data_IF_258853927257
#
_entry.id   IF_258853927257
#
_cell.length_a   1.000
_cell.length_b   1.000
_cell.length_c   1.000
_cell.angle_alpha   90.00
_cell.angle_beta   90.00
_cell.angle_gamma   90.00
#
_symmetry.space_group_name_H-M   'P 1'
#
loop_
_entity.id
_entity.type
_entity.pdbx_description
1 polymer ?
#
# COMPACT_ATOMS: atom_id res chain seq x y z
N UNK A 1 11.74 3.17 51.92
CA UNK A 1 12.89 4.17 51.97
C UNK A 1 13.92 3.93 50.92
N UNK A 2 14.10 4.67 49.98
CA UNK A 2 15.15 4.61 48.74
C UNK A 2 15.02 5.39 47.18
N UNK A 3 14.66 6.47 48.16
CA UNK A 3 14.57 7.58 46.78
C UNK A 3 16.29 7.81 46.12
N UNK A 4 16.15 7.83 44.58
CA UNK A 4 17.00 8.67 44.09
C UNK A 4 16.84 9.22 42.75
N UNK A 5 16.23 10.18 42.80
CA UNK A 5 16.12 10.98 40.98
C UNK A 5 17.64 10.85 40.58
N UNK A 6 17.38 11.89 39.41
CA UNK A 6 17.94 12.86 38.33
C UNK A 6 19.04 11.88 36.99
N UNK A 7 19.33 12.13 36.10
CA UNK A 7 18.74 13.50 35.59
C UNK A 7 18.63 13.56 34.09
N UNK A 8 17.99 14.82 33.80
CA UNK A 8 17.97 15.07 32.13
C UNK A 8 19.45 15.59 31.72
N UNK A 9 19.60 15.01 30.51
CA UNK A 9 21.19 16.07 29.91
C UNK A 9 20.60 16.24 28.54
N UNK A 10 20.07 18.44 28.53
CA UNK A 10 20.11 18.77 27.77
C UNK A 10 21.32 19.45 27.11
N UNK A 11 21.35 19.32 25.86
CA UNK A 11 23.06 19.97 25.26
C UNK A 11 21.85 20.84 23.77
N UNK A 12 22.81 22.20 24.15
CA UNK A 12 22.04 23.13 23.07
C UNK A 12 23.59 23.92 22.98
N UNK A 13 23.29 24.47 21.66
CA UNK A 13 24.37 25.94 21.10
C UNK A 13 25.84 25.41 21.17
N UNK A 14 26.33 25.61 20.30
CA UNK A 14 26.38 27.38 19.64
C UNK A 14 27.47 26.99 18.53
N UNK A 15 27.44 27.34 17.41
CA UNK A 15 28.00 28.84 17.01
C UNK A 15 27.58 29.71 15.43
N UNK A 16 27.45 30.64 15.38
CA UNK A 16 27.26 31.84 13.80
C UNK A 16 28.73 31.89 13.53
N UNK A 17 29.12 31.64 12.28
CA UNK A 17 30.05 32.93 11.34
C UNK A 17 29.83 33.49 10.01
N UNK A 18 29.26 34.94 10.06
CA UNK A 18 29.29 35.55 9.15
C UNK A 18 29.90 36.25 8.09
N UNK A 19 29.71 36.23 6.72
CA UNK A 19 30.46 37.32 5.61
C UNK A 19 31.77 36.86 4.98
N UNK A 20 31.53 36.79 3.70
CA UNK A 20 32.72 37.30 2.74
C UNK A 20 32.34 37.12 1.84
N UNK A 21 32.31 38.42 1.08
CA UNK A 21 31.53 39.41 0.12
C UNK A 21 32.86 39.67 -1.11
N UNK A 22 32.64 38.58 -2.29
CA UNK A 22 33.19 39.05 -3.53
C UNK A 22 32.74 39.19 -4.47
N UNK A 23 32.65 40.37 -5.48
CA UNK A 23 32.05 39.72 -6.72
C UNK A 23 32.91 39.64 -7.79
N UNK A 24 32.12 38.61 -8.55
CA UNK A 24 32.86 38.22 -9.85
C UNK A 24 31.59 37.74 -10.93
N UNK A 25 31.47 38.29 -11.80
CA UNK A 25 30.88 37.76 -12.90
C UNK A 25 31.37 37.75 -14.21
N UNK A 26 30.36 36.35 -14.30
CA UNK A 26 30.93 35.88 -15.71
C UNK A 26 30.23 33.80 -15.68
N UNK A 27 29.24 33.74 -16.44
CA UNK A 27 28.59 32.77 -17.24
C UNK A 27 27.99 31.41 -15.96
N UNK A 28 26.73 31.74 -16.00
CA UNK A 28 25.91 31.02 -15.72
C UNK A 28 25.68 29.62 -15.89
N UNK A 29 26.19 28.48 -16.30
CA UNK A 29 26.33 26.97 -16.69
C UNK A 29 24.79 26.39 -16.10
N UNK A 30 24.26 26.13 -16.64
CA UNK A 30 22.89 25.24 -16.04
C UNK A 30 23.28 24.81 -15.28
N UNK A 31 22.97 24.14 -14.04
CA UNK A 31 22.91 22.78 -13.34
C UNK A 31 21.47 21.84 -13.79
N UNK A 32 23.00 20.82 -14.69
CA UNK A 32 22.43 19.69 -15.42
C UNK A 32 22.62 19.01 -14.14
N UNK A 33 21.28 18.65 -13.42
CA UNK A 33 20.74 18.22 -12.22
C UNK A 33 20.73 16.60 -13.02
N UNK A 34 21.70 15.69 -12.86
CA UNK A 34 22.27 14.66 -12.78
C UNK A 34 21.15 14.11 -11.53
N UNK A 35 19.81 13.81 -12.06
CA UNK A 35 19.00 13.70 -10.96
C UNK A 35 19.62 11.73 -11.16
N UNK A 36 20.27 11.41 -10.23
CA UNK A 36 20.49 9.56 -9.74
C UNK A 36 19.01 9.19 -9.62
N UNK A 37 18.58 8.57 -11.02
CA UNK A 37 17.56 7.59 -10.91
C UNK A 37 18.33 6.76 -10.34
N UNK A 38 18.12 6.79 -9.04
CA UNK A 38 18.12 5.38 -8.04
C UNK A 38 17.22 4.51 -8.98
N UNK A 39 17.06 3.59 -10.12
CA UNK A 39 16.56 2.79 -10.44
C UNK A 39 16.17 1.65 -9.43
N UNK A 40 14.96 1.93 -8.59
CA UNK A 40 15.22 0.85 -8.20
C UNK A 40 14.42 -0.44 -8.97
N UNK A 41 15.29 -1.42 -8.67
CA UNK A 41 15.14 -2.15 -9.42
C UNK A 41 14.04 -3.01 -9.27
N UNK A 42 12.66 -2.48 -10.37
CA UNK A 42 11.20 -3.30 -10.58
C UNK A 42 11.47 -4.92 -10.61
N UNK A 43 11.50 -5.61 -9.58
CA UNK A 43 11.25 -7.22 -9.68
C UNK A 43 10.59 -7.45 -10.50
N UNK A 44 10.80 -7.74 -11.93
CA UNK A 44 9.89 -8.37 -12.78
C UNK A 44 9.26 -9.60 -12.45
N UNK A 45 8.10 -9.89 -12.22
CA UNK A 45 7.53 -11.11 -11.86
C UNK A 45 7.85 -11.49 -13.10
N UNK A 46 8.51 -12.92 -13.39
CA UNK A 46 9.09 -13.86 -14.44
C UNK A 46 8.36 -15.13 -14.48
N UNK A 47 7.41 -15.77 -13.90
CA UNK A 47 6.83 -17.14 -13.32
C UNK A 47 6.05 -17.34 -12.91
N UNK A 48 4.74 -18.23 -12.49
CA UNK A 48 3.82 -18.13 -11.82
C UNK A 48 4.15 -18.53 -10.42
N UNK A 49 5.37 -19.28 -10.58
CA UNK A 49 6.07 -19.76 -8.65
C UNK A 49 6.53 -18.35 -8.27
N UNK A 50 7.08 -17.46 -8.74
CA UNK A 50 7.45 -16.25 -8.46
C UNK A 50 6.32 -15.25 -7.80
N UNK A 51 5.45 -15.17 -9.05
CA UNK A 51 4.03 -15.07 -8.64
C UNK A 51 3.24 -15.30 -6.97
N UNK A 52 3.40 -16.60 -6.87
CA UNK A 52 2.72 -17.29 -5.88
C UNK A 52 3.62 -17.06 -4.36
N UNK A 53 5.04 -16.95 -4.74
CA UNK A 53 5.37 -16.46 -3.37
C UNK A 53 5.65 -14.84 -3.39
N UNK A 54 5.19 -14.32 -4.07
CA UNK A 54 4.53 -12.47 -3.79
C UNK A 54 3.18 -12.26 -3.39
N UNK A 55 2.31 -12.69 -3.59
CA UNK A 55 1.36 -13.25 -3.37
C UNK A 55 0.71 -13.78 -1.62
N UNK A 56 1.94 -15.09 -1.73
CA UNK A 56 1.91 -15.23 -0.17
C UNK A 56 2.40 -14.39 0.87
N UNK A 57 3.90 -13.79 0.27
CA UNK A 57 4.03 -12.58 1.15
C UNK A 57 3.14 -11.11 1.58
N UNK A 58 2.61 -10.62 0.11
CA UNK A 58 1.77 -9.41 0.39
C UNK A 58 0.37 -10.50 1.16
N UNK A 59 0.32 -11.40 1.37
CA UNK A 59 -0.99 -11.94 2.09
C UNK A 59 -0.32 -12.20 3.84
N UNK A 60 0.67 -12.36 4.00
CA UNK A 60 1.19 -12.51 5.13
C UNK A 60 1.35 -11.03 5.98
N UNK A 61 1.69 -10.31 4.74
CA UNK A 61 1.77 -8.88 5.01
C UNK A 61 0.55 -8.25 5.38
N UNK A 62 -0.54 -8.68 4.76
CA UNK A 62 -2.06 -8.11 4.88
C UNK A 62 -2.26 -8.66 6.52
N UNK A 63 -2.12 -9.83 7.09
CA UNK A 63 -2.51 -10.77 8.04
C UNK A 63 -1.69 -9.89 9.43
N UNK A 64 -0.27 -9.36 9.14
CA UNK A 64 0.55 -9.05 9.95
C UNK A 64 0.73 -7.26 10.37
N UNK A 65 0.64 -6.73 9.44
CA UNK A 65 0.79 -5.32 9.56
C UNK A 65 -0.24 -4.67 9.45
N UNK A 66 -1.66 -4.96 8.72
CA UNK A 66 -2.92 -4.61 8.47
C UNK A 66 -2.86 -3.81 7.11
N UNK A 67 -4.10 -3.45 6.50
CA UNK A 67 -3.84 -2.77 5.17
C UNK A 67 -5.37 -2.04 5.10
N UNK A 68 -4.71 -0.66 4.23
CA UNK A 68 -5.74 0.14 3.75
C UNK A 68 -5.74 0.19 2.29
N UNK A 69 -6.47 -0.72 1.87
CA UNK A 69 -6.54 -0.47 -0.14
C UNK A 69 -7.91 0.25 -0.23
N UNK A 70 -7.31 1.51 -1.21
CA UNK A 70 -8.43 2.94 -1.53
C UNK A 70 -8.79 2.11 -2.74
N UNK A 71 -9.99 2.07 -3.00
CA UNK A 71 -10.73 1.39 -3.75
C UNK A 71 -11.83 2.36 -4.84
N UNK A 72 -11.35 2.90 -6.36
CA UNK A 72 -11.58 3.26 -7.02
C UNK A 72 -12.85 3.19 -8.36
N UNK A 73 -13.98 3.47 -8.74
CA UNK A 73 -14.66 2.92 -9.22
C UNK A 73 -15.28 4.29 -10.06
N UNK A 74 -16.02 3.71 -11.49
CA UNK A 74 -16.41 5.05 -12.20
C UNK A 74 -17.75 5.69 -11.30
N UNK A 75 -18.09 5.26 -10.04
CA UNK A 75 -19.14 6.19 -9.52
C UNK A 75 -19.21 6.40 -7.89
N UNK A 76 -17.58 5.78 -7.55
CA UNK A 76 -17.73 5.50 -6.06
C UNK A 76 -15.83 5.39 -5.96
N UNK A 77 -15.57 6.35 -4.55
CA UNK A 77 -14.11 5.95 -3.69
C UNK A 77 -14.54 5.42 -2.45
N UNK A 78 -13.96 4.57 -1.93
CA UNK A 78 -14.10 3.92 -0.97
C UNK A 78 -12.94 2.93 -0.21
N UNK A 79 -12.48 3.02 0.97
CA UNK A 79 -11.29 1.99 1.60
C UNK A 79 -12.23 0.99 2.40
N UNK A 80 -11.42 -0.08 1.86
CA UNK A 80 -11.41 -1.04 2.73
C UNK A 80 -9.99 -1.61 3.67
N UNK A 81 -10.91 -1.21 5.10
CA UNK A 81 -9.47 -1.49 6.21
C UNK A 81 -9.47 -2.02 6.56
N UNK A 82 -8.22 -3.22 7.12
CA UNK A 82 -7.86 -4.49 7.58
C UNK A 82 -6.84 -3.59 8.66
N UNK A 83 -7.74 -4.38 10.11
CA UNK A 83 -6.53 -3.95 11.58
C UNK A 83 -6.61 -5.39 12.31
N UNK A 84 -5.41 -6.10 11.86
CA UNK A 84 -4.96 -7.24 12.76
C UNK A 84 -5.02 -7.08 13.63
N UNK A 85 -4.73 -6.35 14.66
CA UNK A 85 -4.78 -5.96 16.11
C UNK A 85 -6.46 -6.13 16.76
N UNK A 86 -7.25 -5.72 16.02
CA UNK A 86 -8.53 -6.08 16.62
C UNK A 86 -9.14 -7.41 16.62
N UNK A 87 -10.22 -7.35 17.32
CA UNK A 87 -10.35 -8.67 17.82
C UNK A 87 -11.71 -9.68 16.61
N UNK A 88 -12.85 -9.69 16.83
CA UNK A 88 -13.64 -9.70 16.04
C UNK A 88 -13.99 -8.83 14.72
N UNK A 89 -13.68 -7.98 14.94
CA UNK A 89 -13.99 -6.89 13.78
C UNK A 89 -12.72 -6.32 12.93
N UNK A 90 -12.16 -7.17 12.15
CA UNK A 90 -10.68 -7.12 11.90
C UNK A 90 -10.96 -5.84 10.48
N UNK A 91 -11.92 -6.44 9.84
CA UNK A 91 -12.22 -5.50 8.59
C UNK A 91 -13.37 -4.29 8.71
N UNK A 92 -13.30 -3.42 7.56
CA UNK A 92 -14.45 -2.71 7.06
C UNK A 92 -14.56 -2.07 5.91
N UNK A 93 -15.20 -1.92 4.89
CA UNK A 93 -15.76 -0.95 3.79
C UNK A 93 -15.93 0.49 4.45
N UNK A 94 -15.01 1.39 4.13
CA UNK A 94 -15.37 3.21 4.61
C UNK A 94 -15.61 3.37 3.92
N UNK A 95 -16.52 4.31 3.55
CA UNK A 95 -17.38 4.91 2.85
C UNK A 95 -16.63 6.55 2.84
N UNK A 96 -15.93 7.37 2.28
CA UNK A 96 -14.70 8.47 2.78
C UNK A 96 -16.15 9.89 2.76
N UNK A 97 -17.40 9.60 2.21
CA UNK A 97 -17.65 10.76 1.78
C UNK A 97 -19.27 10.65 2.80
N UNK A 98 -19.79 9.41 3.27
CA UNK A 98 -20.91 8.99 3.94
C UNK A 98 -20.40 8.10 4.73
N UNK A 99 -19.88 8.44 5.95
CA UNK A 99 -19.30 7.28 6.94
C UNK A 99 -20.42 6.41 7.77
N UNK A 100 -21.64 6.71 7.47
CA UNK A 100 -22.90 5.87 7.78
C UNK A 100 -23.12 4.62 6.69
N UNK A 101 -22.79 4.82 5.78
CA UNK A 101 -22.94 3.97 4.50
C UNK A 101 -21.15 2.37 4.70
N UNK A 102 -20.81 3.00 5.90
CA UNK A 102 -20.03 1.99 5.83
C UNK A 102 -19.87 0.96 6.84
N UNK A 103 -19.53 -0.11 6.79
CA UNK A 103 -20.04 -1.70 7.04
C UNK A 103 -18.61 -2.57 7.04
N UNK A 104 -18.80 -3.48 8.24
CA UNK A 104 -18.00 -4.71 8.54
C UNK A 104 -17.84 -5.38 7.25
N UNK A 105 -16.47 -5.99 6.99
CA UNK A 105 -16.55 -6.81 6.12
C UNK A 105 -16.06 -8.43 6.96
N UNK A 106 -16.61 -9.23 6.61
CA UNK A 106 -16.36 -10.67 7.19
C UNK A 106 -15.18 -11.55 7.14
N UNK A 107 -14.89 -11.36 5.44
CA UNK A 107 -13.59 -11.79 4.42
C UNK A 107 -12.95 -10.91 3.68
N UNK A 108 -11.32 -11.48 4.10
CA UNK A 108 -10.50 -10.86 3.74
C UNK A 108 -10.08 -10.90 2.10
N UNK A 109 -10.98 -11.64 1.14
CA UNK A 109 -11.32 -12.50 0.21
C UNK A 109 -11.65 -11.21 -0.25
N UNK A 110 -12.19 -9.85 -0.05
CA UNK A 110 -13.07 -8.38 -0.08
C UNK A 110 -11.43 -7.36 -1.04
N UNK A 111 -10.55 -8.03 -0.16
CA UNK A 111 -9.03 -6.95 -0.15
C UNK A 111 -8.40 -8.34 -1.52
N UNK A 112 -8.09 -6.87 -3.01
CA UNK A 112 -7.31 -7.40 -3.96
C UNK A 112 -6.16 -8.41 -3.57
N UNK A 113 -5.16 -8.15 -2.53
CA UNK A 113 -4.36 -9.23 -1.94
C UNK A 113 -5.12 -10.78 -2.04
N UNK A 114 -6.33 -10.70 -0.93
CA UNK A 114 -6.93 -12.06 -0.57
C UNK A 114 -7.23 -12.84 -2.11
N UNK A 115 -8.11 -11.93 -2.92
CA UNK A 115 -8.74 -12.18 -3.87
C UNK A 115 -7.22 -12.93 -4.63
N UNK A 116 -6.13 -12.27 -4.73
CA UNK A 116 -4.73 -12.70 -5.78
C UNK A 116 -4.37 -14.13 -5.04
N UNK A 117 -4.69 -14.09 -3.73
CA UNK A 117 -4.38 -15.39 -2.69
C UNK A 117 -5.50 -16.62 -3.41
N UNK A 118 -6.34 -16.17 -3.39
CA UNK A 118 -7.71 -17.45 -4.07
C UNK A 118 -7.37 -17.80 -5.23
N UNK A 119 -7.22 -16.47 -6.13
CA UNK A 119 -7.37 -16.93 -7.38
C UNK A 119 -6.16 -17.75 -7.85
N UNK A 120 -4.71 -17.67 -7.15
CA UNK A 120 -3.23 -18.35 -7.72
C UNK A 120 -2.94 -20.19 -7.20
N UNK A 121 -3.99 -20.25 -6.31
CA UNK A 121 -3.73 -21.44 -5.71
C UNK A 121 -5.10 -22.18 -6.24
N UNK A 122 -6.20 -21.50 -7.21
CA UNK A 122 -6.97 -22.39 -7.94
C UNK A 122 -6.30 -23.01 -9.47
N UNK A 123 -6.56 -24.00 -9.25
CA UNK A 123 -5.84 -24.89 -10.52
C UNK A 123 -6.66 -24.18 -12.00
N UNK A 124 -8.02 -23.67 -12.15
CA UNK A 124 -8.38 -23.18 -12.86
C UNK A 124 -8.07 -21.85 -13.62
N UNK A 125 -7.40 -20.99 -12.58
CA UNK A 125 -6.73 -19.81 -12.90
C UNK A 125 -6.05 -19.69 -14.14
N UNK A 126 -6.37 -18.84 -14.95
CA UNK A 126 -4.83 -18.74 -15.92
C UNK A 126 -4.07 -17.33 -15.41
N UNK A 127 -3.16 -17.77 -15.95
CA UNK A 127 -1.53 -17.16 -15.30
C UNK A 127 -1.28 -15.77 -16.78
N UNK A 128 -1.04 -14.98 -16.57
CA UNK A 128 -0.03 -14.06 -17.67
C UNK A 128 0.03 -12.84 -16.89
N UNK A 129 1.86 -12.99 -17.59
CA UNK A 129 2.49 -11.46 -17.45
C UNK A 129 2.02 -10.48 -17.90
N UNK A 130 2.16 -9.04 -17.28
CA UNK A 130 2.09 -8.05 -17.60
C UNK A 130 3.12 -7.08 -17.48
N UNK A 131 2.86 -5.91 -17.65
CA UNK A 131 4.35 -4.82 -17.30
C UNK A 131 3.75 -4.30 -15.40
N UNK A 132 5.32 -4.55 -15.06
CA UNK A 132 5.18 -4.66 -13.44
C UNK A 132 4.49 -5.78 -13.09
N UNK A 133 3.89 -6.57 -13.61
CA UNK A 133 3.19 -7.53 -12.69
C UNK A 133 3.05 -8.65 -13.16
N UNK A 134 1.24 -9.19 -12.87
CA UNK A 134 1.15 -10.55 -13.41
C UNK A 134 -0.82 -10.39 -13.71
N UNK A 135 -1.35 -11.44 -14.28
CA UNK A 135 -2.54 -11.31 -14.14
C UNK A 135 -3.41 -12.59 -14.07
N UNK A 136 -4.59 -12.46 -13.34
CA UNK A 136 -5.05 -13.38 -12.99
C UNK A 136 -6.71 -13.99 -13.95
N UNK A 137 -6.92 -15.04 -14.08
CA UNK A 137 -8.53 -14.95 -15.00
C UNK A 137 -9.13 -16.27 -14.55
N UNK A 138 -9.40 -16.40 -13.46
CA UNK A 138 -10.74 -17.74 -13.15
C UNK A 138 -12.24 -17.63 -14.15
N UNK A 139 -12.41 -19.03 -14.33
CA UNK A 139 -13.86 -19.32 -15.30
C UNK A 139 -15.00 -18.33 -15.13
N UNK A 140 -15.53 -17.38 -15.95
CA UNK A 140 -16.33 -16.41 -16.10
C UNK A 140 -16.79 -15.30 -15.76
N UNK A 141 -14.63 -14.88 -15.13
CA UNK A 141 -14.41 -13.70 -14.34
C UNK A 141 -13.34 -13.05 -15.71
N UNK A 142 -13.80 -11.50 -15.46
CA UNK A 142 -12.48 -10.95 -15.94
C UNK A 142 -11.30 -10.62 -15.65
N UNK A 143 -10.24 -11.00 -16.04
CA UNK A 143 -8.83 -10.64 -15.39
C UNK A 143 -8.66 -9.91 -14.75
N UNK A 144 -8.10 -10.12 -13.84
CA UNK A 144 -7.46 -9.20 -12.71
C UNK A 144 -5.75 -9.05 -12.53
N UNK A 145 -6.01 -7.70 -12.93
CA UNK A 145 -4.04 -7.50 -12.75
C UNK A 145 -3.41 -6.96 -11.40
N UNK A 146 -2.42 -7.42 -11.28
CA UNK A 146 -1.77 -7.24 -9.98
C UNK A 146 -0.28 -6.81 -10.42
N UNK A 147 -0.12 -5.51 -9.46
CA UNK A 147 1.21 -4.59 -9.93
C UNK A 147 2.35 -5.18 -8.77
N UNK A 148 3.02 -5.02 -9.07
CA UNK A 148 4.42 -5.50 -7.66
C UNK A 148 5.44 -4.45 -7.50
N UNK A 149 5.39 -4.45 -6.41
CA UNK A 149 6.90 -3.27 -5.97
C UNK A 149 7.05 -4.00 -4.09
N UNK A 150 8.75 -3.91 -4.73
CA UNK A 150 9.70 -4.51 -3.84
C UNK A 150 9.59 -6.12 -3.10
N UNK A 151 8.47 -6.59 -4.19
CA UNK A 151 8.44 -7.90 -3.56
C UNK A 151 6.71 -8.21 -3.09
N UNK A 152 5.93 -7.08 -3.25
CA UNK A 152 4.77 -7.10 -2.72
C UNK A 152 3.80 -6.37 -3.90
N UNK A 153 2.42 -6.83 -3.57
CA UNK A 153 1.81 -6.34 -4.41
C UNK A 153 0.84 -4.72 -3.67
N UNK A 154 0.93 -3.94 -4.54
CA UNK A 154 1.00 -2.59 -4.46
C UNK A 154 -0.08 -2.20 -5.60
N UNK A 155 -0.88 -2.52 -6.15
CA UNK A 155 -1.91 -2.42 -7.07
C UNK A 155 -2.77 -2.83 -7.46
N UNK A 156 -3.71 -3.23 -7.78
CA UNK A 156 -4.62 -3.84 -8.59
C UNK A 156 -5.78 -3.72 -9.22
N UNK A 157 -6.10 -3.61 -10.48
CA UNK A 157 -6.74 -3.66 -11.25
C UNK A 157 -7.52 -4.41 -11.93
N UNK A 158 -9.05 -4.10 -12.44
CA UNK A 158 -10.00 -5.39 -13.39
C UNK A 158 -10.94 -4.61 -13.58
N UNK A 159 -11.96 -5.93 -15.09
CA UNK A 159 -13.23 -4.85 -14.67
C UNK A 159 -12.93 -4.73 -16.74
N UNK A 160 -13.49 -4.07 -16.99
CA UNK A 160 -14.10 -3.39 -18.59
C UNK A 160 -13.64 -1.97 -18.59
N UNK A 161 -13.87 -1.24 -19.53
CA UNK A 161 -13.53 0.48 -19.56
C UNK A 161 -14.70 1.28 -18.83
N UNK A 162 -15.94 0.96 -18.99
CA UNK A 162 -17.27 1.14 -18.37
C UNK A 162 -17.00 0.59 -16.73
N UNK A 163 -16.99 -0.49 -16.56
CA UNK A 163 -17.21 -1.17 -15.42
C UNK A 163 -15.70 -1.49 -14.60
N UNK A 164 -15.08 -1.00 -14.31
CA UNK A 164 -13.80 -0.93 -13.68
C UNK A 164 -13.55 -0.90 -12.17
N UNK A 165 -12.38 -1.54 -11.58
CA UNK A 165 -12.19 -1.20 -10.12
C UNK A 165 -10.47 -0.63 -10.65
N UNK A 166 -9.88 0.08 -9.44
CA UNK A 166 -8.77 0.03 -9.59
C UNK A 166 -8.50 0.09 -7.75
N UNK A 167 -7.20 -0.62 -6.96
CA UNK A 167 -6.74 -0.77 -6.01
C UNK A 167 -5.53 -0.24 -5.55
N UNK A 168 -5.35 0.71 -4.86
CA UNK A 168 -3.95 0.87 -4.21
C UNK A 168 -3.96 0.31 -2.79
N UNK A 169 -2.82 -0.26 -2.75
CA UNK A 169 -2.82 -0.89 -1.16
C UNK A 169 -1.45 -0.03 -0.36
N UNK A 170 -1.93 0.22 0.73
CA UNK A 170 -0.88 0.56 1.60
C UNK A 170 -1.11 -0.52 2.76
N UNK A 171 0.34 -1.31 2.94
CA UNK A 171 0.66 -2.41 4.49
C UNK A 171 0.64 -1.37 5.71
N UNK A 172 -0.46 -0.89 6.04
CA UNK A 172 -0.27 -0.30 7.54
C UNK A 172 -1.20 -0.21 8.24
N UNK A 173 -1.83 0.64 9.44
CA UNK A 173 -2.54 0.44 10.36
C UNK A 173 -3.18 1.79 10.42
N UNK A 174 -4.23 2.98 10.62
CA UNK A 174 -4.19 3.92 10.72
C UNK A 174 -5.50 4.68 11.42
N UNK A 175 -4.93 4.87 12.73
CA UNK A 175 -5.45 5.15 13.98
C UNK A 175 -7.07 6.02 13.47
N UNK A 176 -7.35 6.52 12.65
CA UNK A 176 -8.06 7.36 12.22
C UNK A 176 -9.43 6.10 11.41
N UNK A 177 -8.48 5.23 10.51
CA UNK A 177 -9.88 4.02 10.28
C UNK A 177 -9.59 3.00 11.42
N UNK A 178 -9.63 2.93 12.10
CA UNK A 178 -9.32 1.97 13.23
C UNK A 178 -10.69 2.58 14.12
N UNK A 179 -10.49 4.12 14.27
CA UNK A 179 -11.68 4.35 15.25
C UNK A 179 -13.23 4.43 14.31
N UNK A 180 -12.93 4.29 13.38
CA UNK A 180 -14.37 3.91 12.30
C UNK A 180 -14.76 2.78 12.45
N UNK A 181 -13.60 1.87 12.37
CA UNK A 181 -14.23 0.31 12.48
C UNK A 181 -14.09 -0.19 13.69
N UNK A 182 -14.36 0.21 15.10
CA UNK A 182 -14.82 0.13 16.22
C UNK A 182 -16.07 0.79 16.96
N UNK A 183 -16.29 1.59 15.80
CA UNK A 183 -17.78 2.50 15.57
C UNK A 183 -19.09 1.54 15.24
N UNK A 184 -18.48 0.90 13.97
CA UNK A 184 -19.30 -0.01 13.18
C UNK A 184 -20.27 -0.85 14.03
N UNK A 185 -20.52 -0.91 15.60
CA UNK A 185 -21.24 -2.14 16.35
C UNK A 185 -22.62 -1.58 16.14
#
# INVERSE_FOLDING_TARGET
MGKKSMAIILVALISVSAAGCSTGAAERQEPSSSASETTQADVAVKNIDEAKSIVAASFDQLQTQGCIETVTTPTDNFVLYFDPTQADNQSASINLTDTAKSELIADVNYFAVGSAKMLIEDATTEFALIDGGFSLTAPEWLPMNFYVENGLIVRADGGTETDFWKAEIDYRTDAAYTEILLGLK
#
